data_IF_601323140058
#
_entry.id   IF_601323140058
#
_cell.length_a   1.000
_cell.length_b   1.000
_cell.length_c   1.000
_cell.angle_alpha   90.00
_cell.angle_beta   90.00
_cell.angle_gamma   90.00
#
_symmetry.space_group_name_H-M   'P 1'
#
loop_
_entity.id
_entity.type
_entity.pdbx_description
1 polymer ?
#
# COMPACT_ATOMS: atom_id res chain seq x y z
N UNK A 1 -76.14 -4.88 -54.61
CA UNK A 1 -76.13 -6.19 -53.87
C UNK A 1 -74.50 -7.17 -54.45
N UNK A 2 -74.22 -8.15 -53.67
CA UNK A 2 -73.67 -7.23 -52.11
C UNK A 2 -72.19 -7.90 -51.90
N UNK A 3 -71.78 -7.73 -50.57
CA UNK A 3 -70.70 -8.60 -49.77
C UNK A 3 -69.52 -8.15 -50.04
N UNK A 4 -68.30 -7.89 -49.46
CA UNK A 4 -68.28 -8.06 -47.68
C UNK A 4 -66.92 -8.46 -47.81
N UNK A 5 -65.69 -7.99 -47.24
CA UNK A 5 -64.91 -8.33 -46.11
C UNK A 5 -63.61 -9.43 -46.39
N UNK A 6 -62.05 -8.54 -45.98
CA UNK A 6 -61.23 -8.62 -44.90
C UNK A 6 -60.29 -8.18 -44.98
N UNK A 7 -59.16 -7.28 -44.44
CA UNK A 7 -58.76 -6.73 -43.16
C UNK A 7 -57.42 -7.54 -43.81
N UNK A 8 -55.72 -7.50 -43.24
CA UNK A 8 -55.02 -6.74 -42.52
C UNK A 8 -53.65 -6.57 -43.05
N UNK A 9 -52.72 -5.52 -42.66
CA UNK A 9 -51.09 -5.30 -41.91
C UNK A 9 -50.84 -4.80 -43.20
N UNK A 10 -49.80 -3.95 -43.51
CA UNK A 10 -48.93 -3.12 -42.35
C UNK A 10 -47.63 -2.78 -43.67
N UNK A 11 -47.25 -1.43 -43.29
CA UNK A 11 -45.81 -0.58 -42.83
C UNK A 11 -44.93 -0.54 -44.44
N UNK A 12 -44.33 0.08 -45.00
CA UNK A 12 -42.76 0.98 -44.62
C UNK A 12 -42.70 1.96 -45.83
N UNK A 13 -42.30 3.11 -45.23
CA UNK A 13 -41.42 3.99 -45.93
C UNK A 13 -41.35 4.82 -47.06
N UNK A 14 -40.92 5.66 -47.52
CA UNK A 14 -39.51 6.86 -46.81
C UNK A 14 -39.48 8.28 -47.74
N UNK A 15 -38.92 9.27 -46.27
CA UNK A 15 -38.76 10.56 -47.21
C UNK A 15 -37.29 10.91 -47.02
N UNK A 16 -36.74 11.33 -47.98
CA UNK A 16 -35.02 11.62 -48.52
C UNK A 16 -35.02 13.10 -48.41
N UNK A 17 -33.75 13.19 -47.40
CA UNK A 17 -33.18 14.34 -47.19
C UNK A 17 -31.89 14.39 -46.86
N UNK A 18 -30.89 15.36 -47.34
CA UNK A 18 -30.17 16.17 -46.85
C UNK A 18 -28.99 15.46 -46.40
N UNK A 19 -27.91 15.80 -46.97
CA UNK A 19 -26.35 15.55 -47.10
C UNK A 19 -25.98 15.96 -45.27
N UNK A 20 -25.18 15.55 -44.63
CA UNK A 20 -24.96 15.20 -42.70
C UNK A 20 -23.44 14.74 -42.75
N UNK A 21 -22.45 15.67 -42.23
CA UNK A 21 -20.94 15.24 -42.27
C UNK A 21 -20.87 13.85 -41.39
N UNK A 22 -20.17 12.47 -41.36
CA UNK A 22 -20.10 11.90 -40.23
C UNK A 22 -18.67 12.38 -39.66
N UNK A 23 -18.56 13.58 -38.15
CA UNK A 23 -17.70 14.04 -37.45
C UNK A 23 -17.53 12.67 -36.45
N UNK A 24 -16.23 11.91 -36.76
CA UNK A 24 -16.27 10.66 -35.39
C UNK A 24 -15.81 11.24 -34.20
N UNK A 25 -16.90 11.41 -33.44
CA UNK A 25 -16.35 11.04 -32.07
C UNK A 25 -14.81 10.36 -31.79
N UNK A 26 -13.92 10.68 -31.20
CA UNK A 26 -13.20 10.12 -30.87
C UNK A 26 -13.47 10.52 -29.06
N UNK A 27 -13.81 9.11 -28.89
CA UNK A 27 -14.10 9.32 -27.14
C UNK A 27 -12.70 9.11 -27.08
N UNK A 28 -12.17 10.24 -26.39
CA UNK A 28 -10.50 10.52 -26.22
C UNK A 28 -10.76 9.54 -24.17
N UNK A 29 -10.64 8.21 -24.27
CA UNK A 29 -10.81 8.13 -22.98
C UNK A 29 -9.38 8.46 -22.27
N UNK A 30 -9.65 9.70 -20.95
CA UNK A 30 -9.09 10.13 -20.02
C UNK A 30 -7.73 8.75 -19.76
N UNK A 31 -6.26 8.82 -20.39
CA UNK A 31 -5.62 8.22 -20.14
C UNK A 31 -5.02 8.57 -18.18
N UNK A 32 -5.49 7.26 -17.39
CA UNK A 32 -5.34 7.17 -15.97
C UNK A 32 -3.60 6.98 -15.79
N UNK A 33 -2.71 8.29 -16.44
CA UNK A 33 -1.22 7.95 -16.04
C UNK A 33 -1.05 8.59 -14.63
N UNK A 34 -1.38 7.75 -13.52
CA UNK A 34 -1.20 7.70 -11.98
C UNK A 34 -0.11 7.13 -11.89
N UNK A 35 0.98 7.78 -11.41
CA UNK A 35 2.14 7.25 -11.36
C UNK A 35 2.33 6.63 -9.20
N UNK A 36 2.00 5.46 -9.64
CA UNK A 36 2.00 4.43 -8.11
C UNK A 36 2.77 4.32 -7.56
N UNK A 37 3.09 4.92 -6.78
CA UNK A 37 4.76 4.77 -5.72
C UNK A 37 3.61 4.61 -4.32
N UNK A 38 4.03 2.85 -3.61
CA UNK A 38 3.38 2.76 -2.98
C UNK A 38 4.79 2.89 -1.74
N UNK A 39 4.07 4.16 -0.84
CA UNK A 39 4.67 4.84 0.07
C UNK A 39 4.21 3.96 1.83
N UNK A 40 5.49 3.35 2.22
CA UNK A 40 5.06 2.45 3.53
C UNK A 40 6.22 2.20 4.57
N UNK A 41 6.56 2.95 5.79
CA UNK A 41 7.36 2.94 6.47
C UNK A 41 6.41 1.74 7.48
N UNK A 42 6.96 0.97 8.32
CA UNK A 42 6.48 -0.19 9.22
C UNK A 42 6.98 -0.53 10.45
N UNK A 43 7.06 -0.95 11.39
CA UNK A 43 7.49 -1.46 12.66
C UNK A 43 7.40 -2.94 12.47
N UNK A 44 8.42 -3.30 12.85
CA UNK A 44 8.14 -5.11 12.74
C UNK A 44 8.81 -5.42 14.11
N UNK A 45 8.23 -6.58 14.68
CA UNK A 45 8.06 -6.88 15.71
C UNK A 45 8.98 -8.85 15.56
N UNK A 46 10.71 -8.94 15.88
CA UNK A 46 11.25 -9.97 16.06
C UNK A 46 10.60 -11.10 16.58
N UNK A 47 9.63 -11.76 16.29
CA UNK A 47 9.22 -13.06 16.43
C UNK A 47 10.18 -14.42 15.90
N UNK A 48 10.70 -14.41 15.33
CA UNK A 48 11.54 -15.38 14.85
C UNK A 48 12.51 -16.58 15.77
N UNK A 49 12.27 -16.02 17.35
CA UNK A 49 13.28 -16.77 18.25
C UNK A 49 13.99 -16.75 18.34
N UNK A 50 14.98 -15.73 17.91
CA UNK A 50 16.64 -16.02 18.04
C UNK A 50 16.60 -14.48 17.82
N UNK A 51 17.70 -13.74 18.17
CA UNK A 51 18.33 -12.35 17.86
C UNK A 51 18.61 -12.15 16.55
N UNK A 52 17.93 -11.51 15.78
CA UNK A 52 18.19 -10.46 14.67
C UNK A 52 19.29 -10.02 14.38
N UNK A 53 20.13 -9.64 13.05
CA UNK A 53 21.31 -8.76 13.18
C UNK A 53 21.01 -8.32 11.74
N UNK A 54 19.86 -7.98 11.73
CA UNK A 54 19.40 -7.38 10.35
C UNK A 54 18.14 -7.72 9.65
N UNK A 55 17.57 -6.86 8.62
CA UNK A 55 16.52 -7.53 7.70
C UNK A 55 16.81 -6.91 6.39
N UNK A 56 15.98 -7.54 5.63
CA UNK A 56 15.69 -7.23 4.20
C UNK A 56 14.22 -7.33 3.78
N UNK A 57 14.90 -6.28 2.84
CA UNK A 57 13.33 -6.10 2.09
C UNK A 57 13.36 -6.43 0.32
N UNK A 58 12.84 -7.38 -0.47
CA UNK A 58 12.69 -7.56 -1.13
C UNK A 58 11.35 -7.31 -2.21
N UNK A 59 11.89 -6.19 -3.50
CA UNK A 59 11.09 -5.97 -4.56
C UNK A 59 10.99 -6.49 -5.26
N UNK A 60 10.30 -7.31 -6.05
CA UNK A 60 10.38 -7.66 -7.33
C UNK A 60 9.54 -7.20 -8.41
N UNK A 61 10.18 -7.19 -9.49
CA UNK A 61 9.44 -6.72 -10.38
C UNK A 61 9.52 -4.99 -10.90
N UNK A 62 10.36 -4.44 -9.54
CA UNK A 62 11.28 -3.25 -10.09
C UNK A 62 12.59 -3.06 -10.00
N UNK A 63 13.20 -1.85 -10.28
CA UNK A 63 14.57 -2.54 -10.45
C UNK A 63 15.57 -0.69 -9.28
N UNK A 64 16.67 -1.00 -8.86
CA UNK A 64 17.30 -0.07 -7.86
C UNK A 64 16.50 1.44 -8.49
N UNK A 65 16.63 1.88 -9.81
CA UNK A 65 16.34 3.53 -9.75
C UNK A 65 14.62 3.53 -9.96
N UNK A 66 13.83 2.81 -9.49
CA UNK A 66 12.64 3.01 -9.12
C UNK A 66 12.72 3.17 -7.20
N UNK A 67 13.66 2.94 -6.70
CA UNK A 67 13.28 2.88 -5.35
C UNK A 67 14.10 4.27 -4.86
N UNK A 68 12.74 5.21 -4.33
CA UNK A 68 12.71 6.73 -4.26
C UNK A 68 13.62 6.94 -3.16
N UNK A 69 13.02 6.52 -1.68
CA UNK A 69 13.53 6.76 -0.45
C UNK A 69 13.56 5.45 0.18
N UNK A 70 14.10 5.46 1.35
CA UNK A 70 14.63 4.07 1.94
C UNK A 70 14.42 4.95 4.00
N UNK A 71 13.92 4.41 4.35
CA UNK A 71 14.07 4.84 6.07
C UNK A 71 15.28 4.77 6.43
N UNK A 72 15.82 5.69 7.13
CA UNK A 72 17.09 5.90 7.70
C UNK A 72 18.35 6.26 6.60
N UNK A 73 18.19 6.35 5.36
CA UNK A 73 19.15 6.19 4.02
C UNK A 73 19.71 7.82 4.16
N UNK A 74 18.91 8.66 4.06
CA UNK A 74 19.32 10.11 3.28
C UNK A 74 18.63 11.14 4.23
N UNK A 75 18.01 10.89 5.25
CA UNK A 75 16.68 12.27 6.02
C UNK A 75 17.87 12.47 7.43
N UNK A 76 17.61 13.94 7.48
CA UNK A 76 18.68 14.09 8.37
C UNK A 76 17.76 14.34 9.76
N UNK A 77 17.98 13.62 11.13
CA UNK A 77 16.93 14.02 12.00
C UNK A 77 17.71 14.39 13.12
N UNK A 78 18.94 15.27 12.54
CA UNK A 78 19.05 15.73 13.59
C UNK A 78 20.81 15.39 13.91
N UNK A 79 20.81 14.03 13.69
CA UNK A 79 21.90 12.99 14.13
C UNK A 79 23.04 13.22 13.27
N UNK A 80 24.43 12.80 13.60
CA UNK A 80 25.57 12.81 12.73
C UNK A 80 25.66 12.10 11.58
N UNK A 81 24.58 11.15 11.11
CA UNK A 81 24.38 9.97 10.10
C UNK A 81 23.19 9.77 10.07
N UNK A 82 22.24 9.76 8.83
CA UNK A 82 20.87 9.42 8.78
C UNK A 82 20.57 8.19 9.10
N UNK A 83 21.92 6.83 9.21
CA UNK A 83 21.30 6.05 9.42
C UNK A 83 21.92 5.49 11.19
N UNK A 84 21.91 6.34 11.63
CA UNK A 84 21.86 6.97 13.37
C UNK A 84 20.48 6.72 14.15
N UNK A 85 19.48 6.89 13.50
CA UNK A 85 18.24 6.28 14.12
C UNK A 85 17.92 5.16 13.74
N UNK A 86 18.31 3.75 12.85
CA UNK A 86 17.90 2.59 12.82
C UNK A 86 19.51 1.69 13.38
N UNK A 87 19.13 0.69 13.61
CA UNK A 87 19.88 -0.37 15.12
C UNK A 87 21.29 -0.75 14.25
N UNK A 88 20.77 -1.10 13.09
CA UNK A 88 21.88 -1.66 12.01
C UNK A 88 23.00 -0.60 10.80
N UNK A 89 22.36 0.60 11.21
CA UNK A 89 22.84 1.87 10.60
C UNK A 89 22.57 1.91 9.00
N UNK A 90 23.39 2.41 8.06
CA UNK A 90 22.51 2.92 6.63
C UNK A 90 22.26 1.81 5.95
N UNK A 91 21.66 1.51 5.27
CA UNK A 91 20.66 0.65 4.11
C UNK A 91 21.56 0.32 3.17
N UNK A 92 21.60 -0.58 2.14
CA UNK A 92 22.21 -1.08 1.31
C UNK A 92 20.70 -1.16 0.36
N UNK A 93 20.95 -0.62 -0.63
CA UNK A 93 20.23 -1.20 -1.76
C UNK A 93 20.71 -1.59 -2.96
N UNK A 94 20.47 -2.45 -3.72
CA UNK A 94 21.27 -3.38 -4.76
C UNK A 94 20.10 -4.18 -5.79
N UNK A 95 19.91 -3.97 -6.85
CA UNK A 95 18.97 -4.93 -7.70
C UNK A 95 19.57 -6.31 -7.32
N UNK A 96 18.50 -7.31 -7.23
CA UNK A 96 18.59 -8.89 -7.73
C UNK A 96 18.25 -8.90 -9.09
N UNK A 97 19.82 -9.67 -9.43
CA UNK A 97 20.03 -10.13 -10.91
C UNK A 97 19.47 -11.88 -11.31
N UNK A 98 18.26 -12.36 -11.99
CA UNK A 98 18.77 -13.39 -12.27
C UNK A 98 19.80 -13.67 -12.85
N UNK A 99 19.97 -15.39 -12.99
CA UNK A 99 21.10 -16.20 -13.82
C UNK A 99 21.36 -16.00 -15.13
N UNK A 100 20.37 -15.08 -15.64
CA UNK A 100 20.44 -14.64 -17.73
C UNK A 100 20.79 -13.44 -17.32
N UNK A 101 21.52 -12.39 -16.13
CA UNK A 101 21.77 -11.25 -15.86
C UNK A 101 20.64 -10.13 -15.65
N UNK A 102 19.52 -10.45 -16.04
CA UNK A 102 18.21 -9.57 -15.99
C UNK A 102 17.95 -8.79 -14.74
N UNK A 103 18.00 -7.75 -14.55
CA UNK A 103 17.23 -7.12 -12.98
C UNK A 103 15.89 -8.09 -13.05
N UNK A 104 15.67 -8.86 -12.04
CA UNK A 104 14.24 -9.26 -11.23
C UNK A 104 13.59 -8.50 -10.19
N UNK A 105 14.83 -7.55 -9.52
CA UNK A 105 13.83 -6.96 -8.19
C UNK A 105 14.63 -6.17 -7.27
N UNK A 106 14.52 -5.57 -6.48
CA UNK A 106 15.84 -4.59 -5.38
C UNK A 106 15.71 -5.45 -4.24
N UNK A 107 16.74 -5.60 -3.42
CA UNK A 107 16.86 -5.73 -2.13
C UNK A 107 17.77 -4.54 -1.24
N UNK A 108 16.79 -3.89 -0.26
CA UNK A 108 17.38 -3.47 0.37
C UNK A 108 17.51 -4.27 1.65
N UNK A 109 18.81 -3.95 2.29
CA UNK A 109 18.97 -4.30 3.31
C UNK A 109 20.00 -3.78 4.33
N UNK A 110 19.34 -4.44 6.01
CA UNK A 110 19.68 -3.98 7.18
C UNK A 110 20.46 -4.48 7.67
N UNK A 111 21.96 -4.32 8.57
CA UNK A 111 22.93 -5.53 8.47
C UNK A 111 24.19 -4.97 9.80
N UNK A 112 23.77 -5.42 11.15
CA UNK A 112 24.96 -5.51 11.65
C UNK A 112 25.93 -5.69 11.34
N UNK A 113 27.40 -5.61 12.07
CA UNK A 113 29.26 -5.86 11.67
C UNK A 113 29.06 -7.32 12.32
N UNK A 114 29.97 -8.33 11.77
CA UNK A 114 30.52 -9.68 12.32
C UNK A 114 31.57 -9.27 12.72
N UNK A 115 32.20 -9.40 14.02
CA UNK A 115 33.73 -8.92 13.93
C UNK A 115 34.02 -9.97 15.20
N UNK A 116 34.87 -11.20 15.26
CA UNK A 116 35.95 -11.97 16.09
C UNK A 116 34.81 -12.65 16.79
N UNK A 117 33.48 -13.27 16.34
CA UNK A 117 32.85 -14.31 16.91
C UNK A 117 31.71 -13.30 17.78
N UNK A 118 31.69 -12.11 17.04
CA UNK A 118 30.44 -11.16 17.97
C UNK A 118 29.85 -10.15 16.49
N UNK A 119 28.68 -9.77 16.80
CA UNK A 119 27.56 -9.04 16.00
C UNK A 119 27.70 -7.98 16.76
N UNK A 120 27.90 -6.45 16.19
CA UNK A 120 27.59 -5.29 17.04
C UNK A 120 26.85 -4.50 17.29
N UNK A 121 25.60 -5.40 17.15
CA UNK A 121 24.33 -5.16 17.42
C UNK A 121 22.88 -6.25 17.20
N UNK A 122 21.91 -6.48 17.52
CA UNK A 122 20.85 -7.39 17.27
C UNK A 122 19.89 -6.66 18.41
N UNK A 123 18.42 -7.53 17.13
CA UNK A 123 16.99 -7.40 17.78
C UNK A 123 16.31 -8.50 18.41
N UNK A 124 16.72 -8.34 20.06
CA UNK A 124 15.68 -9.55 20.87
C UNK A 124 14.49 -9.58 20.25
N UNK A 125 14.29 -11.08 20.56
CA UNK A 125 13.17 -11.82 20.31
C UNK A 125 12.19 -11.49 20.88
N UNK A 126 10.99 -11.44 20.82
CA UNK A 126 9.85 -12.13 21.63
C UNK A 126 9.17 -13.00 21.89
N UNK A 127 9.01 -13.54 22.92
CA UNK A 127 8.30 -14.51 23.70
C UNK A 127 7.02 -14.59 24.61
N UNK A 128 6.44 -15.52 24.40
CA UNK A 128 4.90 -15.11 25.50
C UNK A 128 5.35 -14.75 26.96
N UNK A 129 6.35 -14.97 27.81
CA UNK A 129 7.16 -14.66 28.61
C UNK A 129 7.67 -13.35 29.02
N UNK A 130 8.07 -12.69 27.54
CA UNK A 130 8.45 -11.29 27.32
C UNK A 130 7.55 -10.60 26.18
N UNK A 131 6.12 -10.45 26.10
CA UNK A 131 5.10 -10.07 24.83
C UNK A 131 6.01 -8.48 24.87
N UNK A 132 5.89 -8.14 23.80
CA UNK A 132 6.03 -6.56 23.60
C UNK A 132 4.80 -6.29 22.98
N UNK A 133 4.19 -4.81 23.69
CA UNK A 133 3.10 -3.93 22.97
C UNK A 133 3.68 -2.73 23.08
N UNK A 134 2.87 -2.21 22.28
CA UNK A 134 3.00 -0.47 22.05
C UNK A 134 1.09 0.12 21.56
N UNK A 135 0.90 1.33 22.02
CA UNK A 135 0.04 2.23 21.19
C UNK A 135 0.11 3.29 20.22
N UNK A 136 1.23 2.06 19.26
CA UNK A 136 1.34 2.58 17.73
C UNK A 136 2.57 4.04 17.74
N UNK A 137 3.38 3.42 18.52
CA UNK A 137 4.79 4.08 18.69
C UNK A 137 5.71 3.93 18.20
N UNK A 138 6.65 4.36 17.45
CA UNK A 138 7.31 3.50 15.97
C UNK A 138 8.75 3.15 17.30
N UNK A 139 9.55 1.87 16.61
CA UNK A 139 10.36 1.30 16.69
C UNK A 139 11.47 1.72 16.28
N UNK A 140 12.27 3.25 16.65
CA UNK A 140 13.47 4.08 15.77
C UNK A 140 13.60 4.72 17.25
N UNK A 141 14.77 5.50 16.85
CA UNK A 141 15.64 6.07 17.93
C UNK A 141 14.74 7.49 18.58
N UNK A 142 13.35 8.28 17.53
CA UNK A 142 13.13 9.21 18.32
C UNK A 142 11.34 8.69 18.49
N UNK A 143 11.24 7.61 18.24
CA UNK A 143 10.27 6.92 18.31
C UNK A 143 9.35 6.36 19.92
N UNK A 144 9.77 7.07 20.61
CA UNK A 144 9.28 6.96 21.88
C UNK A 144 8.59 5.24 22.31
N UNK A 145 9.27 4.31 21.80
CA UNK A 145 8.79 2.94 22.52
C UNK A 145 10.19 2.47 23.49
N UNK A 146 11.29 3.10 23.78
CA UNK A 146 11.67 2.69 24.68
C UNK A 146 13.56 2.02 23.78
N UNK A 147 13.47 1.86 22.54
CA UNK A 147 14.25 2.05 21.65
C UNK A 147 16.30 2.26 22.36
N UNK A 148 17.30 1.03 21.89
CA UNK A 148 16.66 0.16 20.85
C UNK A 148 16.86 -0.92 21.98
N UNK A 149 15.90 -0.63 23.40
CA UNK A 149 16.12 -1.70 23.81
C UNK A 149 14.35 -2.50 24.33
N UNK A 150 13.41 -2.94 22.58
CA UNK A 150 12.77 -3.27 22.18
C UNK A 150 12.81 -4.41 21.34
N UNK A 151 12.35 -5.28 21.42
CA UNK A 151 12.35 -6.67 19.98
C UNK A 151 12.07 -6.27 18.48
N UNK A 152 11.76 -4.61 18.80
CA UNK A 152 11.36 -4.82 16.97
C UNK A 152 12.39 -3.55 16.93
N UNK A 153 12.25 -3.35 14.89
CA UNK A 153 12.51 -2.12 14.45
C UNK A 153 11.72 -1.41 13.71
N UNK A 154 11.97 0.14 12.92
CA UNK A 154 11.18 0.44 12.30
C UNK A 154 12.13 -0.07 10.52
N UNK A 155 11.01 0.40 9.69
CA UNK A 155 11.57 0.12 8.29
C UNK A 155 11.27 0.86 7.34
N UNK A 156 11.46 1.25 6.36
CA UNK A 156 10.15 1.85 5.17
C UNK A 156 10.98 1.99 3.90
N UNK A 157 9.92 2.64 2.88
CA UNK A 157 10.65 2.44 1.20
C UNK A 157 9.32 2.93 0.35
N UNK A 158 10.02 4.10 -0.15
CA UNK A 158 8.89 4.87 -1.20
C UNK A 158 9.72 4.13 -2.45
N UNK A 159 8.50 3.51 -3.61
CA UNK A 159 8.78 3.24 -5.08
C UNK A 159 8.64 4.37 -5.82
N UNK A 160 9.06 4.39 -6.82
CA UNK A 160 8.13 4.94 -8.13
C UNK A 160 7.52 3.93 -8.89
N UNK A 161 7.24 2.53 -8.89
CA UNK A 161 6.44 1.61 -9.15
C UNK A 161 6.04 0.41 -8.37
N UNK A 162 4.73 -0.28 -8.70
CA UNK A 162 4.51 -1.20 -8.25
C UNK A 162 4.97 -2.53 -8.49
N UNK A 163 6.12 -3.03 -6.80
CA UNK A 163 6.38 -4.23 -6.58
C UNK A 163 5.15 -5.28 -7.25
N UNK A 164 6.03 -6.14 -7.88
CA UNK A 164 4.66 -7.35 -8.03
C UNK A 164 4.68 -8.52 -6.62
N UNK A 165 5.71 -8.21 -6.14
CA UNK A 165 6.08 -8.84 -4.70
C UNK A 165 7.22 -7.86 -4.01
N UNK A 166 6.32 -7.96 -2.80
CA UNK A 166 7.49 -7.77 -1.48
C UNK A 166 7.27 -8.59 -0.08
N UNK A 167 8.63 -8.50 -0.29
CA UNK A 167 8.87 -9.86 1.00
C UNK A 167 9.83 -9.34 1.93
N UNK A 168 9.44 -9.70 3.25
CA UNK A 168 10.30 -8.87 4.71
C UNK A 168 10.45 -10.00 5.60
N UNK A 169 11.87 -10.05 5.46
CA UNK A 169 12.79 -11.21 6.52
C UNK A 169 13.66 -10.42 7.47
N UNK A 170 13.76 -10.97 8.54
CA UNK A 170 14.93 -10.99 9.66
C UNK A 170 15.81 -11.93 9.13
N UNK A 171 16.76 -11.23 9.63
CA UNK A 171 18.51 -12.10 9.36
C UNK A 171 18.78 -12.35 10.87
N UNK A 172 18.70 -13.84 11.27
CA UNK A 172 19.15 -14.39 12.02
C UNK A 172 20.84 -15.18 11.69
N UNK A 173 21.45 -15.19 13.39
CA UNK A 173 22.86 -16.04 12.96
C UNK A 173 22.33 -17.18 14.27
N UNK A 174 21.99 -18.29 14.41
CA UNK A 174 21.70 -18.80 15.83
C UNK A 174 22.77 -19.63 16.01
N UNK A 175 24.15 -19.49 15.17
CA UNK A 175 25.08 -20.39 15.17
C UNK A 175 26.06 -19.08 15.88
N UNK A 176 26.09 -17.90 15.69
CA UNK A 176 26.76 -16.84 16.15
C UNK A 176 27.99 -17.34 14.95
N UNK A 177 27.90 -17.75 13.88
CA UNK A 177 29.45 -17.53 12.83
C UNK A 177 29.63 -16.84 12.17
N UNK A 178 28.85 -15.89 12.12
CA UNK A 178 28.54 -14.58 11.05
C UNK A 178 28.03 -15.02 9.56
N UNK A 179 27.18 -16.21 9.38
CA UNK A 179 26.16 -16.09 8.23
C UNK A 179 24.91 -15.91 8.74
N UNK A 180 24.25 -15.30 8.26
CA UNK A 180 23.11 -14.80 8.34
C UNK A 180 21.57 -15.92 7.50
N UNK A 181 20.96 -16.38 8.11
CA UNK A 181 19.73 -17.15 7.39
C UNK A 181 18.86 -16.25 7.68
N UNK A 182 17.84 -16.19 6.34
CA UNK A 182 16.60 -15.62 6.35
C UNK A 182 15.21 -15.91 7.01
N UNK A 183 14.55 -15.70 7.87
CA UNK A 183 13.22 -15.67 8.24
C UNK A 183 12.27 -15.08 7.71
N UNK A 184 11.40 -15.36 7.02
CA UNK A 184 10.03 -14.04 7.10
C UNK A 184 9.51 -13.45 8.27
N UNK A 185 8.88 -12.33 8.00
CA UNK A 185 7.89 -11.52 8.96
C UNK A 185 7.16 -11.68 9.00
N UNK A 186 6.50 -11.89 9.98
CA UNK A 186 4.84 -11.67 10.06
C UNK A 186 3.90 -10.76 9.78
N UNK A 187 4.07 -9.69 9.40
CA UNK A 187 3.51 -8.48 8.97
C UNK A 187 3.46 -8.56 6.94
N UNK A 188 2.54 -8.32 6.88
CA UNK A 188 2.44 -8.68 4.96
C UNK A 188 2.62 -6.96 4.56
N UNK A 189 3.08 -6.88 3.33
CA UNK A 189 3.57 -5.41 2.78
C UNK A 189 1.62 -4.81 2.14
N UNK A 190 1.50 -3.72 2.20
CA UNK A 190 0.36 -2.75 1.49
C UNK A 190 0.78 -2.60 0.35
N UNK A 191 -0.40 -2.88 -0.56
CA UNK A 191 -0.41 -3.37 -2.40
C UNK A 191 -1.14 -2.02 -2.68
N UNK A 192 -1.03 -0.91 -3.50
CA UNK A 192 -2.08 -0.34 -4.24
C UNK A 192 -2.11 -0.68 -5.34
N UNK A 193 -3.43 -1.71 -5.62
CA UNK A 193 -3.91 -1.65 -6.60
C UNK A 193 -4.64 -0.98 -7.48
N UNK A 194 -4.91 -0.44 -8.52
CA UNK A 194 -5.80 0.59 -9.54
C UNK A 194 -6.90 -0.25 -10.06
N UNK A 195 -8.14 0.48 -9.36
CA UNK A 195 -9.18 0.30 -9.85
C UNK A 195 -9.50 -0.49 -11.57
N UNK A 196 -10.20 -1.93 -11.89
CA UNK A 196 -10.59 -1.65 -13.19
C UNK A 196 -10.84 -0.78 -14.30
N UNK A 197 -10.69 -0.51 -15.35
CA UNK A 197 -11.30 0.58 -16.25
C UNK A 197 -13.08 -0.16 -16.09
N UNK A 198 -12.97 1.60 -16.03
CA UNK A 198 -14.74 1.67 -16.17
C UNK A 198 -15.52 1.26 -17.01
N UNK A 199 -16.68 1.06 -17.17
CA UNK A 199 -16.84 0.83 -18.10
C UNK A 199 -17.96 1.76 -18.58
N UNK A 200 -18.20 2.08 -19.80
CA UNK A 200 -18.71 3.40 -20.45
C UNK A 200 -19.81 4.02 -19.62
N UNK A 201 -20.03 5.33 -19.05
CA UNK A 201 -20.87 5.84 -18.47
C UNK A 201 -20.97 5.50 -16.79
N UNK A 202 -20.13 5.02 -16.95
CA UNK A 202 -19.77 4.75 -14.99
C UNK A 202 -18.79 5.45 -14.85
N UNK A 203 -18.67 5.91 -13.01
CA UNK A 203 -17.79 6.19 -12.61
C UNK A 203 -16.62 5.63 -12.43
N UNK A 204 -15.35 6.03 -12.33
CA UNK A 204 -14.08 4.84 -12.00
C UNK A 204 -14.13 4.61 -10.63
N UNK A 205 -14.41 3.04 -10.17
CA UNK A 205 -13.76 2.84 -8.98
C UNK A 205 -12.55 2.83 -8.28
N UNK A 206 -12.48 3.46 -6.66
CA UNK A 206 -11.33 3.86 -6.35
C UNK A 206 -10.14 2.91 -6.26
N UNK A 207 -8.83 3.45 -6.50
CA UNK A 207 -7.89 2.28 -5.53
C UNK A 207 -8.00 2.29 -4.41
N UNK A 208 -7.04 0.55 -4.40
CA UNK A 208 -7.89 -0.47 -3.07
C UNK A 208 -6.21 -0.17 -2.70
N UNK A 209 -6.35 -0.20 -1.22
CA UNK A 209 -5.41 -0.57 -0.26
C UNK A 209 -5.26 -1.98 -0.40
N UNK A 210 -4.47 -3.05 -0.17
CA UNK A 210 -4.59 -4.59 0.20
C UNK A 210 -3.57 -4.91 0.71
N UNK A 211 -3.71 -5.88 1.89
CA UNK A 211 -2.82 -6.35 2.68
C UNK A 211 -3.04 -8.07 2.56
N UNK A 212 -2.19 -9.10 1.90
CA UNK A 212 -2.20 -10.49 1.80
C UNK A 212 -1.97 -10.99 3.13
N UNK A 213 -2.45 -12.15 3.47
CA UNK A 213 -2.18 -12.87 4.51
C UNK A 213 -0.38 -13.84 4.52
N UNK A 214 0.70 -13.76 5.36
CA UNK A 214 1.87 -14.38 4.96
C UNK A 214 1.72 -15.54 5.70
N UNK A 215 2.48 -16.19 5.10
CA UNK A 215 2.65 -17.90 5.70
C UNK A 215 4.18 -17.72 6.26
N UNK A 216 4.87 -17.74 7.32
CA UNK A 216 6.30 -17.81 7.81
C UNK A 216 6.60 -18.76 7.69
N UNK A 217 5.51 -19.67 8.48
CA UNK A 217 6.27 -21.30 8.51
C UNK A 217 5.15 -22.10 7.38
N UNK A 218 5.27 -22.71 6.67
CA UNK A 218 4.60 -23.81 5.92
C UNK A 218 4.11 -25.06 6.44
N UNK A 219 5.02 -25.51 7.22
CA UNK A 219 4.78 -26.43 8.53
C UNK A 219 3.91 -26.30 9.80
N UNK A 220 4.19 -24.95 9.99
CA UNK A 220 3.24 -24.73 11.37
C UNK A 220 2.17 -24.83 11.72
N UNK A 221 1.37 -25.00 12.64
CA UNK A 221 0.28 -25.05 12.35
C UNK A 221 -1.01 -24.03 11.74
N UNK A 222 -2.02 -24.25 11.23
CA UNK A 222 -2.41 -22.79 10.46
C UNK A 222 -3.19 -21.87 10.92
N UNK A 223 -3.08 -21.84 12.67
CA UNK A 223 -3.50 -20.97 13.70
C UNK A 223 -2.42 -20.06 13.87
N UNK A 224 -1.43 -20.70 13.63
CA UNK A 224 -0.19 -19.34 13.71
C UNK A 224 -0.02 -18.25 12.82
N UNK A 225 -0.68 -18.43 11.88
CA UNK A 225 -0.80 -17.19 10.95
C UNK A 225 -1.96 -16.67 10.68
N UNK A 226 -2.68 -16.99 11.84
CA UNK A 226 -3.68 -15.67 12.81
C UNK A 226 -4.08 -14.88 12.96
N UNK A 227 -4.35 -13.55 12.19
CA UNK A 227 -3.73 -12.69 12.93
C UNK A 227 -5.71 -11.31 13.25
N UNK A 228 -5.28 -10.27 13.92
CA UNK A 228 -6.25 -9.28 13.91
C UNK A 228 -5.56 -8.63 13.50
N UNK A 229 -6.40 -7.45 12.83
CA UNK A 229 -5.61 -6.38 11.65
C UNK A 229 -6.61 -4.77 12.12
N UNK A 230 -6.03 -4.13 13.26
CA UNK A 230 -6.30 -3.25 13.10
C UNK A 230 -6.40 -1.37 12.19
N UNK A 231 -7.49 -1.29 11.76
CA UNK A 231 -7.33 -0.47 10.48
C UNK A 231 -8.45 1.20 10.66
N UNK A 232 -6.74 1.77 10.53
CA UNK A 232 -7.23 3.61 11.04
C UNK A 232 -6.78 4.32 9.46
N UNK A 233 -7.66 4.91 8.84
CA UNK A 233 -7.32 5.89 8.19
C UNK A 233 -7.66 7.30 8.56
N UNK A 234 -6.69 8.15 7.44
CA UNK A 234 -6.98 9.74 7.99
C UNK A 234 -7.11 10.18 5.99
N UNK A 235 -7.30 11.12 5.47
CA UNK A 235 -7.05 11.87 4.98
C UNK A 235 -6.02 13.25 5.45
N UNK A 236 -5.31 13.83 4.57
CA UNK A 236 -4.09 15.19 4.65
C UNK A 236 -4.27 16.00 3.59
N UNK A 237 -4.26 17.37 3.96
CA UNK A 237 -4.74 18.16 3.02
C UNK A 237 -3.20 18.37 1.63
N UNK A 238 -1.89 17.90 2.09
CA UNK A 238 -0.70 17.51 1.06
C UNK A 238 -0.77 16.33 1.05
N UNK A 239 -0.05 16.20 -0.03
CA UNK A 239 0.62 15.07 -0.63
C UNK A 239 2.19 14.36 0.71
N UNK A 240 2.20 13.31 0.96
CA UNK A 240 2.92 12.95 1.99
C UNK A 240 4.26 12.10 0.96
N UNK A 241 5.05 12.02 1.99
CA UNK A 241 6.50 11.53 1.40
C UNK A 241 6.75 10.32 2.90
N UNK A 242 7.67 9.32 2.45
CA UNK A 242 8.42 8.57 3.05
C UNK A 242 8.19 9.06 4.91
N UNK A 243 9.05 10.09 4.55
CA UNK A 243 9.42 10.92 5.86
C UNK A 243 7.97 11.24 6.59
N UNK A 244 7.19 11.20 6.25
CA UNK A 244 5.76 12.09 7.04
C UNK A 244 5.29 10.81 7.78
N UNK A 245 5.09 9.38 7.42
CA UNK A 245 4.56 7.85 7.85
C UNK A 245 5.16 7.70 8.79
N UNK A 246 5.26 8.14 10.26
CA UNK A 246 5.97 7.26 11.03
C UNK A 246 4.78 7.75 12.11
N UNK A 247 4.99 7.00 12.77
CA UNK A 247 3.50 6.58 14.16
C UNK A 247 4.15 7.35 15.17
N UNK A 248 3.22 7.28 16.36
CA UNK A 248 3.54 8.16 17.26
C UNK A 248 4.07 9.48 17.46
N UNK A 249 3.68 10.30 18.76
CA UNK A 249 3.67 11.64 18.94
C UNK A 249 5.11 12.11 19.17
N UNK A 250 6.16 11.64 17.96
CA UNK A 250 7.53 12.16 18.15
C UNK A 250 7.72 13.53 17.25
N UNK A 251 8.99 14.36 17.28
CA UNK A 251 9.61 15.38 17.16
C UNK A 251 9.75 15.43 15.78
N UNK A 252 9.71 14.82 14.88
CA UNK A 252 10.01 14.60 13.72
C UNK A 252 8.33 13.74 12.61
N UNK A 253 7.50 13.80 13.71
CA UNK A 253 5.95 13.15 12.90
C UNK A 253 5.10 14.08 12.14
N UNK A 254 4.64 13.90 11.17
CA UNK A 254 3.48 14.27 10.57
C UNK A 254 2.15 14.44 11.42
N UNK A 255 1.50 15.91 12.14
CA UNK A 255 0.39 15.61 13.00
C UNK A 255 -0.55 14.87 13.10
N UNK A 256 -1.15 14.87 11.42
CA UNK A 256 -2.27 14.34 10.90
C UNK A 256 -1.78 12.77 11.25
N UNK A 257 -0.86 12.17 10.91
CA UNK A 257 -0.25 10.99 10.75
C UNK A 257 -0.28 10.88 12.14
N UNK A 258 0.48 10.95 13.77
CA UNK A 258 0.41 10.90 14.74
C UNK A 258 -0.85 11.32 15.55
N UNK A 259 -1.55 11.82 14.69
CA UNK A 259 -3.07 11.54 15.22
C UNK A 259 -4.09 10.67 15.60
N UNK A 260 -3.56 9.33 14.21
CA UNK A 260 -4.09 8.61 13.98
C UNK A 260 -3.87 7.53 15.40
N UNK A 261 -2.76 7.77 16.46
CA UNK A 261 -3.10 7.12 17.93
C UNK A 261 -4.11 7.31 18.93
N UNK A 262 -4.40 8.72 18.62
CA UNK A 262 -5.53 9.14 19.48
C UNK A 262 -7.11 8.91 18.83
N UNK A 263 -7.54 8.33 17.70
CA UNK A 263 -8.25 8.41 17.14
C UNK A 263 -9.71 8.11 17.94
N UNK A 264 -10.97 8.67 17.61
CA UNK A 264 -11.99 7.96 18.00
C UNK A 264 -12.33 6.25 17.48
N UNK A 265 -13.33 5.43 18.20
CA UNK A 265 -13.71 4.48 18.17
C UNK A 265 -14.60 4.39 16.64
N UNK A 266 -15.08 5.34 16.23
CA UNK A 266 -15.64 5.27 15.06
C UNK A 266 -14.85 5.15 13.82
N UNK A 267 -13.09 5.15 13.98
CA UNK A 267 -12.21 5.16 12.88
C UNK A 267 -11.69 4.55 13.00
N UNK A 268 -11.65 3.25 13.88
CA UNK A 268 -11.39 2.07 13.76
C UNK A 268 -12.26 0.93 13.13
N UNK A 269 -11.28 0.17 12.63
CA UNK A 269 -11.82 -1.04 12.19
C UNK A 269 -10.78 -2.09 12.25
N UNK A 270 -11.56 -3.05 12.76
CA UNK A 270 -11.36 -4.26 13.16
C UNK A 270 -11.30 -5.70 12.12
N UNK A 271 -10.92 -6.19 11.46
CA UNK A 271 -10.93 -7.90 10.16
C UNK A 271 -9.79 -8.96 11.08
N UNK A 272 -10.30 -9.85 10.55
CA UNK A 272 -9.73 -10.83 10.72
C UNK A 272 -8.83 -11.07 9.55
N UNK A 273 -7.36 -11.69 9.80
CA UNK A 273 -6.00 -12.33 8.31
C UNK A 273 -5.81 -13.77 8.44
N UNK A 274 -6.14 -14.52 8.15
CA UNK A 274 -6.06 -15.85 8.30
C UNK A 274 -5.67 -16.49 6.73
N UNK A 275 -4.25 -17.14 6.45
CA UNK A 275 -3.73 -17.37 4.78
C UNK A 275 -5.06 -18.65 4.77
N UNK A 276 -6.02 -18.96 3.97
CA UNK A 276 -7.17 -20.05 3.68
C UNK A 276 -7.84 -19.92 4.03
N UNK A 277 -8.11 -18.82 4.92
CA UNK A 277 -9.48 -18.47 5.42
C UNK A 277 -9.61 -16.71 4.66
N UNK A 278 -9.27 -15.54 5.17
CA UNK A 278 -9.50 -14.62 4.94
C UNK A 278 -7.90 -13.96 4.21
N UNK A 279 -7.74 -14.23 3.17
CA UNK A 279 -6.15 -14.16 2.59
C UNK A 279 -5.95 -12.53 2.58
N UNK A 280 -7.27 -12.07 2.37
CA UNK A 280 -7.16 -10.41 2.34
C UNK A 280 -7.84 -9.56 2.98
N UNK A 281 -7.12 -8.34 3.68
CA UNK A 281 -7.52 -7.34 4.17
C UNK A 281 -7.58 -6.26 3.03
N UNK A 282 -8.67 -5.67 2.53
CA UNK A 282 -8.83 -4.65 1.43
C UNK A 282 -9.43 -3.09 1.85
N UNK A 283 -9.06 -1.72 1.80
CA UNK A 283 -9.37 -0.37 1.98
C UNK A 283 -9.58 0.27 0.68
N UNK A 284 -10.62 0.72 0.25
CA UNK A 284 -10.98 1.22 -0.63
C UNK A 284 -10.19 3.23 -0.35
N UNK A 285 -9.31 3.60 -1.19
CA UNK A 285 -9.16 4.75 -1.00
C UNK A 285 -10.20 5.68 -1.85
N UNK A 286 -10.57 6.81 -0.66
CA UNK A 286 -11.73 7.50 -0.45
C UNK A 286 -10.82 8.93 0.29
N UNK A 287 -10.10 9.13 0.05
CA UNK A 287 -9.64 10.59 0.71
C UNK A 287 -10.82 12.11 0.76
N UNK A 288 -10.75 12.36 1.54
CA UNK A 288 -12.01 13.82 1.63
C UNK A 288 -11.78 14.63 0.52
N UNK A 289 -12.64 15.31 -0.04
CA UNK A 289 -13.09 16.17 -1.06
C UNK A 289 -11.65 17.59 -1.05
N UNK A 290 -10.71 17.39 -1.82
CA UNK A 290 -9.73 18.59 -1.38
C UNK A 290 -8.37 18.43 -0.76
N UNK A 291 -8.43 17.01 0.05
CA UNK A 291 -7.26 16.24 0.25
C UNK A 291 -6.34 15.84 -0.60
N UNK A 292 -5.37 15.96 -0.32
CA UNK A 292 -3.91 15.22 -1.59
C UNK A 292 -3.32 13.77 -1.47
N UNK A 293 -3.66 13.42 0.31
CA UNK A 293 -3.48 12.11 0.49
C UNK A 293 -4.13 11.58 1.26
N UNK A 294 -4.60 10.06 1.01
CA UNK A 294 -5.13 9.10 2.18
C UNK A 294 -3.80 8.82 2.73
N UNK A 295 -3.85 8.12 4.01
CA UNK A 295 -2.82 7.56 5.10
C UNK A 295 -3.95 6.45 5.50
N UNK A 296 -3.03 5.01 5.57
CA UNK A 296 -3.99 4.26 6.34
C UNK A 296 -3.05 3.33 6.98
N UNK A 297 -3.16 3.14 8.31
CA UNK A 297 -2.27 2.50 9.39
C UNK A 297 -2.98 1.09 9.86
N UNK A 298 -1.88 -0.09 9.51
CA UNK A 298 -2.36 -1.32 9.53
C UNK A 298 -1.37 -1.70 10.97
N UNK A 299 -2.71 -1.91 11.83
CA UNK A 299 -1.84 -2.78 12.96
C UNK A 299 -2.27 -4.17 13.23
N UNK A 300 -1.15 -5.18 13.54
CA UNK A 300 -1.14 -6.69 13.21
C UNK A 300 -0.97 -7.05 15.02
N UNK A 301 -1.91 -7.95 15.04
CA UNK A 301 -2.14 -8.53 16.47
C UNK A 301 -1.93 -10.01 16.28
N UNK A 302 -1.15 -11.08 17.13
CA UNK A 302 -1.88 -12.33 16.94
C UNK A 302 -3.44 -12.44 17.25
N UNK A 303 -3.82 -13.41 16.62
CA UNK A 303 -5.12 -13.99 17.15
C UNK A 303 -5.34 -14.95 18.19
N UNK A 304 -5.76 -14.75 19.08
CA UNK A 304 -6.50 -15.51 20.28
C UNK A 304 -7.91 -16.15 20.88
N UNK A 305 -8.48 -15.74 19.99
CA UNK A 305 -9.73 -16.11 19.52
C UNK A 305 -9.90 -17.57 19.09
N UNK A 306 -11.14 -17.88 18.80
CA UNK A 306 -11.68 -19.68 18.84
C UNK A 306 -11.50 -19.58 17.54
N UNK A 307 -10.82 -20.89 17.62
CA UNK A 307 -10.55 -21.50 15.94
C UNK A 307 -11.84 -22.74 15.38
N UNK A 308 -12.17 -22.92 14.58
CA UNK A 308 -13.19 -23.84 14.11
C UNK A 308 -12.81 -25.55 14.02
N UNK A 309 -13.04 -26.31 13.68
CA UNK A 309 -12.44 -27.66 13.47
C UNK A 309 -11.69 -27.70 12.94
N UNK A 310 -11.33 -27.07 12.07
CA UNK A 310 -9.85 -26.65 10.44
C UNK A 310 -9.40 -26.19 11.22
N UNK A 311 -9.09 -25.87 12.02
CA UNK A 311 -7.95 -24.48 12.91
C UNK A 311 -8.20 -22.71 12.02
N UNK A 312 -9.54 -22.73 11.21
CA UNK A 312 -9.50 -21.04 10.77
C UNK A 312 -10.13 -20.32 11.93
N UNK A 313 -10.33 -19.38 11.70
CA UNK A 313 -11.19 -18.39 12.65
C UNK A 313 -12.18 -17.93 12.72
N UNK A 314 -12.91 -18.37 13.80
CA UNK A 314 -14.49 -18.00 13.92
C UNK A 314 -14.66 -17.56 15.48
N UNK A 315 -14.30 -16.29 15.14
CA UNK A 315 -14.44 -15.35 16.87
C UNK A 315 -16.04 -14.54 16.94
N UNK A 316 -16.40 -15.33 17.82
CA UNK A 316 -18.15 -14.76 18.30
C UNK A 316 -18.38 -12.98 18.49
N UNK A 317 -19.00 -12.98 18.36
CA UNK A 317 -19.47 -11.15 18.62
C UNK A 317 -18.72 -10.57 19.71
N UNK A 318 -18.60 -11.29 20.72
CA UNK A 318 -17.80 -10.97 21.97
C UNK A 318 -16.31 -11.19 21.77
N UNK A 319 -15.71 -11.48 21.23
CA UNK A 319 -14.08 -11.95 20.74
C UNK A 319 -14.27 -10.46 20.05
N UNK A 320 -14.75 -10.11 18.73
CA UNK A 320 -14.40 -9.17 18.37
C UNK A 320 -14.26 -7.66 18.93
N UNK A 321 -13.07 -7.16 18.87
CA UNK A 321 -12.53 -5.93 19.52
C UNK A 321 -13.55 -4.65 18.67
N UNK A 322 -13.34 -3.82 19.40
CA UNK A 322 -14.21 -2.09 19.12
C UNK A 322 -13.25 -0.99 19.44
N UNK A 323 -12.72 -0.15 18.47
CA UNK A 323 -12.22 1.09 18.94
C UNK A 323 -10.90 0.65 19.53
N UNK A 324 -10.42 0.95 20.45
CA UNK A 324 -9.36 1.22 20.89
C UNK A 324 -8.91 -0.28 22.67
N UNK A 325 -10.04 -0.93 21.95
CA UNK A 325 -10.63 -1.80 23.34
C UNK A 325 -9.92 -3.31 22.94
N UNK A 326 -9.08 -3.70 23.24
CA UNK A 326 -8.59 -5.06 23.31
C UNK A 326 -9.45 -5.79 24.06
N UNK A 327 -9.82 -6.59 23.49
CA UNK A 327 -10.47 -8.18 24.03
C UNK A 327 -9.57 -9.69 24.48
N UNK A 328 -9.79 -10.38 25.34
CA UNK A 328 -8.83 -11.64 25.24
C UNK A 328 -8.58 -12.17 24.29
N UNK A 329 -9.07 -11.95 23.27
CA UNK A 329 -9.21 -12.61 21.95
C UNK A 329 -8.27 -11.94 20.62
N UNK A 330 -7.57 -11.17 21.41
CA UNK A 330 -6.35 -10.09 20.82
C UNK A 330 -5.11 -10.22 21.86
N UNK A 331 -4.43 -10.84 20.91
CA UNK A 331 -3.07 -11.38 21.10
C UNK A 331 -1.85 -10.13 21.46
N UNK A 332 -0.65 -11.21 21.09
CA UNK A 332 0.21 -9.89 21.01
C UNK A 332 0.90 -9.16 20.10
N UNK A 333 0.77 -8.06 19.76
CA UNK A 333 1.51 -7.28 19.21
C UNK A 333 2.35 -7.37 18.11
N UNK A 334 2.46 -7.77 16.78
CA UNK A 334 3.18 -8.28 15.57
C UNK A 334 4.18 -6.96 15.37
N UNK A 335 3.35 -5.80 14.93
CA UNK A 335 3.66 -4.49 14.00
C UNK A 335 2.73 -4.02 13.55
N UNK A 336 3.20 -3.38 12.50
CA UNK A 336 2.29 -1.96 12.06
C UNK A 336 2.53 -1.95 10.54
N UNK A 337 2.11 -1.49 9.55
CA UNK A 337 2.13 -0.53 8.12
C UNK A 337 1.51 0.81 8.51
N UNK A 338 2.31 1.97 7.79
CA UNK A 338 1.81 2.76 7.68
C UNK A 338 1.79 3.41 6.50
N UNK A 339 0.70 3.27 5.56
CA UNK A 339 0.94 3.57 4.16
C UNK A 339 -0.09 4.46 3.75
N UNK A 340 0.89 5.00 3.05
CA UNK A 340 0.31 6.92 1.97
C UNK A 340 0.15 6.26 0.74
N UNK A 341 -1.19 7.06 -0.04
CA UNK A 341 -1.46 7.44 -0.97
C UNK A 341 -1.82 8.58 -1.70
N UNK A 342 -1.12 9.35 -2.32
CA UNK A 342 -1.05 10.59 -3.11
C UNK A 342 -2.09 10.72 -4.01
N UNK A 343 -3.20 10.87 -3.76
CA UNK A 343 -4.58 11.67 -4.26
C UNK A 343 -3.77 12.26 -5.71
N UNK A 344 -3.49 11.94 -6.83
CA UNK A 344 -3.28 12.81 -7.85
C UNK A 344 -5.08 14.06 -8.29
N UNK A 345 -4.86 14.96 -8.60
CA UNK A 345 -5.83 15.38 -9.06
C UNK A 345 -5.65 15.30 -10.31
N UNK A 346 -6.52 15.17 -11.23
CA UNK A 346 -6.86 15.21 -13.15
C UNK A 346 -6.00 15.90 -12.81
N UNK A 347 -5.59 16.51 -14.44
CA UNK A 347 -4.48 16.94 -15.31
C UNK A 347 -4.48 18.06 -14.82
N UNK A 348 -3.37 19.26 -15.02
CA UNK A 348 -3.16 20.19 -14.09
C UNK A 348 -4.44 21.30 -15.24
N UNK A 349 -4.43 22.12 -14.25
CA UNK A 349 -5.27 23.32 -15.00
C UNK A 349 -4.34 23.96 -16.05
N UNK A 350 -4.64 23.58 -16.94
CA UNK A 350 -3.93 24.18 -17.94
C UNK A 350 -4.10 23.15 -19.29
N UNK A 351 -4.14 22.20 -19.44
CA UNK A 351 -4.54 21.22 -20.72
C UNK A 351 -6.03 21.81 -21.09
N UNK A 352 -6.21 21.76 -22.39
CA UNK A 352 -7.56 22.19 -22.97
C UNK A 352 -8.60 21.46 -22.70
N UNK A 353 -9.13 21.90 -22.33
CA UNK A 353 -10.67 21.26 -22.21
C UNK A 353 -10.84 20.45 -23.36
N UNK A 354 -11.14 19.03 -23.86
CA UNK A 354 -11.73 18.38 -25.18
C UNK A 354 -12.16 19.05 -26.14
N UNK A 355 -13.17 20.28 -25.18
CA UNK A 355 -14.49 21.13 -25.80
C UNK A 355 -13.25 22.08 -27.12
N UNK A 356 -12.08 22.83 -26.29
CA UNK A 356 -11.50 23.97 -26.88
C UNK A 356 -10.64 23.16 -28.36
N UNK A 357 -10.13 22.18 -28.22
CA UNK A 357 -9.52 21.42 -29.22
C UNK A 357 -10.27 21.07 -30.63
N UNK A 358 -11.60 20.70 -30.02
CA UNK A 358 -13.07 20.42 -30.88
C UNK A 358 -13.40 21.78 -31.38
N UNK A 359 -13.48 22.94 -30.78
CA UNK A 359 -13.69 24.32 -31.27
C UNK A 359 -12.53 25.00 -32.16
N UNK A 360 -11.67 24.45 -31.75
CA UNK A 360 -10.11 24.97 -32.76
C UNK A 360 -10.04 24.07 -33.37
N UNK A 361 -10.54 22.74 -34.41
CA UNK A 361 -10.17 21.79 -35.08
C UNK A 361 -11.14 22.60 -35.75
N UNK A 362 -12.59 23.06 -35.28
CA UNK A 362 -14.40 23.35 -36.17
C UNK A 362 -13.79 24.59 -36.65
N UNK A 363 -13.03 25.59 -36.24
CA UNK A 363 -12.27 26.82 -36.83
C UNK A 363 -11.55 26.69 -37.93
N UNK A 364 -10.54 25.72 -37.64
CA UNK A 364 -9.54 25.39 -39.10
C UNK A 364 -10.33 24.77 -39.83
N UNK A 365 -11.44 24.14 -40.04
CA UNK A 365 -12.03 23.69 -40.87
C UNK A 365 -13.18 24.28 -41.51
N UNK A 366 -13.88 25.17 -40.59
CA UNK A 366 -14.31 26.25 -41.96
C UNK A 366 -13.78 27.26 -41.87
N UNK A 367 -12.49 27.79 -42.05
CA UNK A 367 -11.26 28.41 -42.80
C UNK A 367 -10.78 28.13 -43.89
N UNK A 368 -10.95 26.62 -44.08
CA UNK A 368 -10.51 25.55 -44.88
C UNK A 368 -11.46 25.71 -46.42
N UNK A 369 -12.66 25.70 -45.68
CA UNK A 369 -13.83 25.74 -46.92
C UNK A 369 -14.09 27.34 -47.46
N UNK A 370 -14.29 28.25 -47.15
CA UNK A 370 -14.15 29.47 -47.58
C UNK A 370 -12.67 29.97 -48.46
N UNK A 371 -11.80 29.11 -49.52
CA UNK A 371 -10.93 29.22 -50.08
C UNK A 371 -11.36 29.05 -51.28
N UNK A 372 -12.37 28.36 -51.86
CA UNK A 372 -11.96 28.34 -53.05
C UNK A 372 -13.88 28.84 -53.90
N UNK A 373 -13.55 29.79 -54.04
CA UNK A 373 -14.68 30.30 -55.10
C UNK A 373 -13.96 31.90 -55.62
N UNK A 374 -12.88 32.13 -56.05
CA UNK A 374 -12.70 33.10 -56.95
C UNK A 374 -11.30 32.63 -57.72
N UNK A 375 -11.73 32.21 -59.29
CA UNK A 375 -10.59 33.23 -60.33
C UNK A 375 -11.45 32.20 -61.41
N UNK A 376 -11.82 33.17 -62.32
CA UNK A 376 -11.96 33.07 -63.48
C UNK A 376 -10.18 32.89 -64.39
#
# INVERSE_FOLDING_TARGET
MPIKHKKLIQLTRDFGAIAGVIAGLACAAPAQAGVFGSLANFDVVNDTGHEAHGFEIELEGISRNQVLDVFGLNRNFGTPSPGDVERYGLPTINDLIAPGGGVIGVRIRYQAAFNGGAWSTGTAFVSAANPFNTPGESCWSFGNVGYPNVPCDHFGVSTAGNPTRTTYQWLIDPTNTGALSAVSAAIPAVQFTPPPPAPPGNPPAPVVAQIQGVVVDPFAPVQDSAYWVKIITTSLPNEVDLNDLMGGDNPFANPGVAAMNNVGETEIEWQVLQPGKVDEVSKAINANAGDEAQVIRYEFYRYMGRFDDDGFVDPTSDQTPHGNTLTDAVGQYIGEQIAGFNVQAGPPVGAPEPGTLALLAAALGLTGFSRKRAIR
#
